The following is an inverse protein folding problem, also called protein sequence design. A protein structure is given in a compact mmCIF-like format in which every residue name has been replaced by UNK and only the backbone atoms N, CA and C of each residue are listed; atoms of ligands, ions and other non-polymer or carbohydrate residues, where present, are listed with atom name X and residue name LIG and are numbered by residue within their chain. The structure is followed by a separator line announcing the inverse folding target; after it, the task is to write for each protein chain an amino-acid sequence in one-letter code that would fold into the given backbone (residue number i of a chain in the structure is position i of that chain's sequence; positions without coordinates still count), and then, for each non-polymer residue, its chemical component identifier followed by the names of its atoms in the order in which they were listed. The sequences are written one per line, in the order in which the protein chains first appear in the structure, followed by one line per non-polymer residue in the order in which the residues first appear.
data_IF_282436646879
#
_entry.id   IF_282436646879
#
_cell.length_a   1.000
_cell.length_b   1.000
_cell.length_c   1.000
_cell.angle_alpha   90.00
_cell.angle_beta   90.00
_cell.angle_gamma   90.00
#
_symmetry.space_group_name_H-M   'P 1'
#
loop_
_entity.id
_entity.type
_entity.pdbx_description
1 polymer ?
#
# COMPACT_ATOMS: atom_id res chain seq x y z
N UNK A 1 -6.49 16.63 -9.37
CA UNK A 1 -6.88 15.60 -10.48
C UNK A 1 -5.78 15.68 -11.40
N UNK A 2 -5.07 14.59 -11.50
CA UNK A 2 -3.46 14.51 -12.37
C UNK A 2 -4.00 13.57 -13.76
N UNK A 3 -3.04 14.22 -14.85
CA UNK A 3 -2.95 13.69 -16.03
C UNK A 3 -2.39 11.66 -15.08
N UNK A 4 -3.05 10.04 -15.76
CA UNK A 4 -2.68 9.01 -15.30
C UNK A 4 -1.39 8.70 -15.81
N UNK A 5 -0.31 8.68 -15.39
CA UNK A 5 0.86 8.02 -15.74
C UNK A 5 0.37 6.06 -16.18
N UNK A 6 0.19 5.78 -17.55
CA UNK A 6 -0.09 4.48 -17.44
C UNK A 6 0.70 3.37 -16.44
N UNK A 7 2.00 4.09 -16.50
CA UNK A 7 3.51 3.25 -16.11
C UNK A 7 3.06 2.88 -14.90
N UNK A 8 2.98 4.38 -14.45
CA UNK A 8 2.66 4.46 -12.79
C UNK A 8 1.46 3.48 -12.45
N UNK A 9 0.20 3.39 -12.88
CA UNK A 9 -0.80 2.53 -12.89
C UNK A 9 -0.63 1.28 -12.95
N UNK A 10 0.50 0.43 -13.91
CA UNK A 10 0.80 -0.77 -14.51
C UNK A 10 1.73 -1.11 -13.05
N UNK A 11 2.45 -0.34 -12.74
CA UNK A 11 3.32 -0.54 -11.42
C UNK A 11 2.62 -1.03 -10.03
N UNK A 12 1.85 -0.28 -10.05
CA UNK A 12 0.36 -0.08 -8.27
C UNK A 12 0.73 -1.44 -8.66
N UNK A 13 -0.54 -1.38 -9.84
CA UNK A 13 -1.62 -2.86 -9.95
C UNK A 13 -0.82 -3.67 -10.25
N UNK A 14 0.25 -3.77 -10.27
CA UNK A 14 1.27 -5.41 -10.51
C UNK A 14 1.48 -5.53 -9.16
N UNK A 15 2.24 -4.53 -8.46
CA UNK A 15 2.45 -5.18 -7.12
C UNK A 15 1.55 -5.29 -6.23
N UNK A 16 0.38 -4.89 -6.23
CA UNK A 16 -0.88 -4.95 -5.44
C UNK A 16 -1.47 -6.60 -5.82
N UNK A 17 -1.75 -6.85 -7.14
CA UNK A 17 -1.86 -8.30 -7.34
C UNK A 17 -0.89 -9.09 -6.78
N UNK A 18 0.49 -8.67 -6.94
CA UNK A 18 1.14 -9.60 -6.16
C UNK A 18 1.12 -9.56 -4.42
N UNK A 19 0.38 -8.94 -4.08
CA UNK A 19 -0.10 -8.46 -2.50
C UNK A 19 -1.00 -9.85 -2.24
N UNK A 20 -2.18 -9.40 -3.03
CA UNK A 20 -3.13 -9.79 -2.54
C UNK A 20 -3.03 -11.74 -3.12
N UNK A 21 -2.25 -11.91 -4.21
CA UNK A 21 -1.84 -13.61 -4.43
C UNK A 21 -0.81 -14.13 -3.24
N UNK A 22 0.15 -13.47 -2.37
CA UNK A 22 0.92 -13.69 -1.18
C UNK A 22 0.00 -13.57 0.29
N UNK A 23 -1.17 -12.99 0.16
CA UNK A 23 -1.89 -12.10 1.29
C UNK A 23 -3.12 -12.47 1.09
N UNK A 24 -3.70 -13.30 1.38
CA UNK A 24 -5.20 -13.91 0.53
C UNK A 24 -6.26 -13.27 1.20
N UNK A 25 -5.81 -13.10 2.54
CA UNK A 25 -6.31 -12.85 3.48
C UNK A 25 -6.86 -11.16 3.51
N UNK A 26 -6.72 -10.43 2.61
CA UNK A 26 -6.76 -9.36 2.14
C UNK A 26 -7.93 -8.97 1.00
N UNK A 27 -8.79 -8.25 0.96
CA UNK A 27 -10.11 -8.32 0.77
C UNK A 27 -10.25 -7.33 -0.39
N UNK A 28 -9.59 -6.06 -0.17
CA UNK A 28 -10.00 -4.68 -1.19
C UNK A 28 -9.05 -4.62 -1.02
N UNK A 29 -8.54 -3.11 -1.87
CA UNK A 29 -7.26 -2.17 -1.90
C UNK A 29 -7.74 -1.13 -2.26
N UNK A 30 -7.77 0.01 -1.71
CA UNK A 30 -8.12 1.81 -2.45
C UNK A 30 -6.78 2.43 -2.01
N UNK A 31 -6.40 2.78 -3.68
CA UNK A 31 -5.69 3.74 -3.65
C UNK A 31 -5.61 5.11 -3.95
N UNK A 32 -5.17 5.86 -3.56
CA UNK A 32 -5.48 7.67 -3.32
C UNK A 32 -3.82 8.39 -4.09
N UNK A 33 -3.93 8.52 -5.20
CA UNK A 33 -3.05 9.79 -5.34
C UNK A 33 -2.99 11.59 -5.20
N UNK A 34 -2.50 12.31 -4.59
CA UNK A 34 -2.72 13.34 -4.11
C UNK A 34 -1.21 14.39 -4.04
N UNK A 35 -1.60 15.25 -4.67
CA UNK A 35 -0.89 16.85 -4.09
C UNK A 35 -0.82 17.30 -2.94
N UNK A 36 0.23 17.06 -1.90
CA UNK A 36 0.57 17.80 -1.09
C UNK A 36 0.81 19.55 -1.11
N UNK A 37 0.80 20.27 -0.08
CA UNK A 37 2.02 21.56 -0.29
C UNK A 37 2.74 21.81 0.65
N UNK A 38 3.84 20.76 0.13
CA UNK A 38 5.26 20.94 0.28
C UNK A 38 5.97 21.74 0.05
N UNK A 39 7.01 22.67 -0.11
CA UNK A 39 7.70 23.78 -0.69
C UNK A 39 9.21 23.05 -0.84
N UNK A 40 9.47 21.94 -0.01
CA UNK A 40 10.67 21.01 -0.45
C UNK A 40 10.26 20.19 -1.82
N UNK A 41 9.15 20.32 -2.78
CA UNK A 41 9.02 19.34 -3.97
C UNK A 41 8.70 17.74 -3.39
N UNK A 42 8.98 17.35 -2.14
CA UNK A 42 8.06 16.11 -1.61
C UNK A 42 6.33 16.09 -1.55
N UNK A 43 5.98 16.34 -2.20
CA UNK A 43 4.39 16.57 -2.85
C UNK A 43 4.05 15.53 -3.08
N UNK A 44 4.06 14.81 -4.01
CA UNK A 44 3.87 13.64 -4.08
C UNK A 44 3.38 12.65 -3.60
N UNK A 45 2.34 12.25 -3.06
CA UNK A 45 1.38 11.54 -2.04
C UNK A 45 0.94 10.32 -2.75
N UNK A 46 1.13 9.30 -1.82
CA UNK A 46 0.24 7.86 -2.37
C UNK A 46 -0.21 7.31 -1.21
N UNK A 47 -1.44 7.13 -0.78
CA UNK A 47 -1.82 6.19 -0.29
C UNK A 47 -2.61 5.47 0.08
N UNK A 48 -2.34 3.97 0.43
CA UNK A 48 -3.19 2.85 0.26
C UNK A 48 -3.78 2.39 1.28
N UNK A 49 -5.10 1.85 1.45
CA UNK A 49 -5.99 1.03 2.03
C UNK A 49 -6.42 -0.11 2.05
N UNK A 50 -5.74 -1.17 2.97
CA UNK A 50 -6.42 -2.50 2.40
C UNK A 50 -7.55 -2.79 3.65
N UNK A 51 -8.28 -3.50 3.06
CA UNK A 51 -9.53 -4.04 4.16
C UNK A 51 -9.01 -5.87 4.17
N UNK A 52 -8.86 -6.05 5.27
CA UNK A 52 -8.86 -7.43 5.75
C UNK A 52 -9.01 -7.58 7.12
N UNK A 53 -9.61 -8.87 7.63
CA UNK A 53 -9.59 -9.04 8.72
C UNK A 53 -9.23 -8.43 10.17
N UNK A 54 -9.51 -8.14 10.97
CA UNK A 54 -8.45 -7.00 11.66
C UNK A 54 -8.91 -5.91 11.61
N UNK A 55 -8.17 -4.79 12.41
CA UNK A 55 -8.19 -3.65 12.03
C UNK A 55 -7.63 -3.45 10.84
N UNK A 56 -7.82 -2.30 9.63
CA UNK A 56 -7.52 -1.53 8.70
C UNK A 56 -6.10 -1.26 8.72
N UNK A 57 -5.73 -1.51 7.66
CA UNK A 57 -4.24 -2.01 7.08
C UNK A 57 -4.06 -0.32 6.37
N UNK A 58 -3.17 0.54 6.58
CA UNK A 58 -3.24 1.78 5.62
C UNK A 58 -1.79 2.14 5.69
N UNK A 59 -1.55 2.54 4.99
CA UNK A 59 -0.31 3.51 4.84
C UNK A 59 0.12 4.76 3.72
N UNK A 60 1.14 5.79 3.98
CA UNK A 60 1.33 6.54 3.29
C UNK A 60 2.46 6.98 3.11
N UNK A 61 2.83 7.66 1.81
CA UNK A 61 4.23 8.46 1.42
C UNK A 61 4.06 9.87 0.59
N UNK A 62 5.17 10.45 1.05
CA UNK A 62 5.18 11.58 0.54
C UNK A 62 6.69 11.58 -0.07
N UNK A 63 6.81 11.77 -1.59
CA UNK A 63 7.84 12.20 -2.34
C UNK A 63 8.12 12.73 -3.07
N UNK A 64 9.12 12.82 -4.17
CA UNK A 64 9.33 13.80 -5.52
C UNK A 64 9.44 13.33 -6.35
N UNK A 65 8.61 11.81 -6.44
CA UNK A 65 7.76 11.59 -7.63
C UNK A 65 6.52 10.46 -6.84
N UNK A 66 5.44 9.83 -8.17
CA UNK A 66 4.84 9.33 -7.03
C UNK A 66 5.25 7.92 -7.55
N UNK A 67 5.77 7.77 -8.43
CA UNK A 67 6.87 5.95 -8.35
C UNK A 67 7.24 5.76 -7.41
N UNK A 68 8.39 6.80 -6.55
CA UNK A 68 8.60 6.48 -5.31
C UNK A 68 7.77 6.91 -4.14
N UNK A 69 6.60 7.35 -3.88
CA UNK A 69 5.53 7.17 -2.74
C UNK A 69 4.95 5.86 -3.03
N UNK A 70 4.48 5.26 -4.76
CA UNK A 70 3.85 4.15 -4.32
C UNK A 70 4.68 3.37 -3.98
N UNK A 71 6.08 3.00 -4.40
CA UNK A 71 6.71 1.82 -3.91
C UNK A 71 7.37 2.04 -2.44
N UNK A 72 7.34 3.01 -1.41
CA UNK A 72 7.65 3.23 -0.27
C UNK A 72 6.23 2.70 0.49
N UNK A 73 4.85 3.18 -0.30
CA UNK A 73 3.40 2.75 0.26
C UNK A 73 3.51 1.25 0.04
N UNK A 74 3.68 0.60 -0.70
CA UNK A 74 3.77 -0.43 -0.95
C UNK A 74 4.68 -1.37 0.00
N UNK A 75 5.92 -1.32 0.51
CA UNK A 75 6.75 -1.63 0.66
C UNK A 75 5.87 -1.28 2.25
N UNK A 76 5.94 -0.33 3.07
CA UNK A 76 5.20 -0.44 4.57
C UNK A 76 3.99 -1.41 4.59
N UNK A 77 3.24 -1.44 3.22
CA UNK A 77 2.17 -2.60 3.80
C UNK A 77 2.52 -4.05 3.42
N UNK A 78 3.90 -4.12 2.73
CA UNK A 78 3.56 -5.59 2.99
C UNK A 78 4.77 -5.99 4.49
N UNK A 79 5.28 -4.54 5.00
CA UNK A 79 5.79 -5.07 6.06
C UNK A 79 4.83 -5.41 7.33
N UNK A 80 3.84 -4.14 7.49
CA UNK A 80 2.26 -4.60 7.48
C UNK A 80 1.65 -5.90 7.80
N UNK A 81 1.44 -5.88 6.51
CA UNK A 81 0.91 -7.43 6.23
C UNK A 81 1.52 -8.46 6.98
N UNK A 82 2.93 -8.43 6.72
CA UNK A 82 3.93 -9.91 7.28
C UNK A 82 3.65 -9.71 8.84
N UNK A 83 3.61 -9.06 9.57
CA UNK A 83 2.79 -8.74 10.63
C UNK A 83 1.49 -9.49 11.21
N UNK A 84 0.72 -8.90 10.46
CA UNK A 84 -0.82 -9.01 10.32
C UNK A 84 -0.42 -11.16 10.20
N UNK A 85 -0.03 -11.48 9.21
CA UNK A 85 -0.08 -12.96 8.73
C UNK A 85 0.64 -13.56 10.25
N UNK A 86 2.28 -13.19 10.60
CA UNK A 86 2.16 -13.92 11.83
C UNK A 86 1.11 -13.95 12.97
N UNK A 87 0.72 -13.07 13.19
CA UNK A 87 -0.46 -12.85 14.20
C UNK A 87 -1.34 -14.25 13.70
N UNK A 88 -1.70 -14.17 12.64
CA UNK A 88 -2.69 -14.88 12.07
C UNK A 88 -2.23 -16.29 12.63
N UNK A 89 -0.72 -16.94 12.49
CA UNK A 89 -0.57 -18.23 12.09
C UNK A 89 0.25 -18.64 13.78
N UNK A 90 -0.19 -17.48 14.45
CA UNK A 90 0.04 -17.80 15.97
C UNK A 90 -1.10 -18.19 17.11
N UNK A 91 -2.03 -17.21 16.40
CA UNK A 91 -3.37 -18.10 16.69
C UNK A 91 -3.67 -19.56 16.04
N UNK A 92 -3.38 -19.86 15.52
CA UNK A 92 -3.75 -21.45 15.05
C UNK A 92 -2.86 -21.89 15.75
N UNK A 93 -1.76 -21.72 15.78
CA UNK A 93 -0.12 -22.45 16.92
C UNK A 93 -1.12 -22.71 18.20
N UNK A 94 -1.69 -21.53 18.52
CA UNK A 94 -1.91 -21.67 20.16
C UNK A 94 -3.28 -22.44 20.71
N UNK A 95 -3.88 -23.04 19.41
CA UNK A 95 -5.02 -24.10 19.68
C UNK A 95 -4.95 -25.12 20.14
#
# INVERSE_FOLDING_TARGET
HMPESSSLSEIVTRNLQKIGNKYQFVIRAEVFFKLGNCTDGNDKICEIQLSAPGPRIFAKSSENNFEKSAANTISDLERQLSKRKEKFEQSRKAI
#
